data_IF_944583546176
#
_entry.id   IF_944583546176
#
_cell.length_a   1.000
_cell.length_b   1.000
_cell.length_c   1.000
_cell.angle_alpha   90.00
_cell.angle_beta   90.00
_cell.angle_gamma   90.00
#
_symmetry.space_group_name_H-M   'P 1'
#
loop_
_entity.id
_entity.type
_entity.pdbx_description
1 polymer ?
#
# COMPACT_ATOMS: atom_id res chain seq x y z
N UNK A 1 8.05 -44.62 1.59
CA UNK A 1 7.00 -43.84 1.18
C UNK A 1 6.93 -42.35 2.18
N UNK A 2 8.10 -41.27 2.29
CA UNK A 2 7.84 -40.45 3.28
C UNK A 2 7.20 -39.35 3.18
N UNK A 3 5.90 -39.31 3.84
CA UNK A 3 4.67 -38.44 4.14
C UNK A 3 5.47 -37.26 5.34
N UNK A 4 5.54 -36.10 4.32
CA UNK A 4 5.75 -34.72 4.89
C UNK A 4 4.77 -33.94 5.83
N UNK A 5 4.82 -34.48 6.93
CA UNK A 5 3.58 -33.75 7.77
C UNK A 5 3.91 -32.22 8.02
N UNK A 6 4.14 -31.65 7.12
CA UNK A 6 4.07 -30.36 7.24
C UNK A 6 3.05 -29.55 8.26
N UNK A 7 3.05 -28.81 9.32
CA UNK A 7 1.91 -28.21 9.94
C UNK A 7 1.35 -27.35 8.92
N UNK A 8 0.01 -27.32 9.63
CA UNK A 8 -0.95 -26.33 8.39
C UNK A 8 -0.50 -24.84 8.30
N UNK A 9 -0.49 -24.42 7.14
CA UNK A 9 0.51 -22.89 6.77
C UNK A 9 -0.94 -22.07 7.57
N UNK A 10 -0.23 -21.87 8.60
CA UNK A 10 -0.43 -20.49 9.41
C UNK A 10 -1.14 -19.58 8.38
N UNK A 11 -2.71 -19.42 8.68
CA UNK A 11 -3.04 -18.33 7.51
C UNK A 11 -2.77 -17.08 7.37
N UNK A 12 -2.78 -16.31 6.49
CA UNK A 12 -2.31 -14.71 6.46
C UNK A 12 -3.47 -14.15 6.85
N UNK A 13 -3.24 -12.87 7.54
CA UNK A 13 -4.05 -12.48 8.42
C UNK A 13 -4.94 -10.96 7.85
N UNK A 14 -6.00 -10.66 7.39
CA UNK A 14 -5.93 -9.07 7.16
C UNK A 14 -5.94 -8.08 8.10
N UNK A 15 -5.33 -7.05 7.77
CA UNK A 15 -5.44 -5.96 8.88
C UNK A 15 -6.37 -5.44 9.38
N UNK A 16 -7.07 -5.02 10.48
CA UNK A 16 -8.21 -4.36 10.81
C UNK A 16 -7.87 -2.72 10.68
N UNK A 17 -8.79 -2.06 10.70
CA UNK A 17 -9.08 -0.62 10.60
C UNK A 17 -8.28 0.17 11.62
N UNK A 18 -8.36 -0.22 12.78
CA UNK A 18 -7.45 -0.13 13.84
C UNK A 18 -6.15 -0.42 14.12
N UNK A 19 -5.60 -1.20 13.28
CA UNK A 19 -4.29 -2.10 13.33
C UNK A 19 -3.16 -0.73 11.92
N UNK A 20 -4.41 -0.35 10.99
CA UNK A 20 -4.24 0.71 9.85
C UNK A 20 -3.77 2.25 10.71
N UNK A 21 -4.90 2.21 11.05
CA UNK A 21 -4.87 3.96 12.05
C UNK A 21 -3.37 3.88 12.83
N UNK A 22 -3.38 3.18 14.14
CA UNK A 22 -2.06 2.86 14.96
C UNK A 22 -0.66 3.24 13.72
N UNK A 23 -0.71 2.48 12.85
CA UNK A 23 0.52 2.53 11.84
C UNK A 23 0.49 4.31 11.31
N UNK A 24 -0.46 4.48 10.99
CA UNK A 24 -0.65 6.09 10.25
C UNK A 24 -0.13 6.91 11.44
N UNK A 25 -0.74 6.95 12.62
CA UNK A 25 -0.81 8.00 13.77
C UNK A 25 0.98 7.81 13.86
N UNK A 26 1.50 7.04 14.04
CA UNK A 26 3.02 6.73 14.51
C UNK A 26 3.90 7.26 13.19
N UNK A 27 3.55 7.69 12.46
CA UNK A 27 4.33 8.33 11.20
C UNK A 27 4.10 9.29 10.75
N UNK A 28 3.37 10.29 11.27
CA UNK A 28 3.22 11.81 10.81
C UNK A 28 4.32 12.38 10.88
N UNK A 29 5.60 12.34 11.81
CA UNK A 29 6.21 12.98 12.11
C UNK A 29 7.12 13.39 11.30
N UNK A 30 7.43 12.19 10.77
CA UNK A 30 9.14 12.52 9.45
C UNK A 30 8.41 12.01 7.97
N UNK A 31 9.06 13.43 7.09
CA UNK A 31 8.54 12.95 5.92
C UNK A 31 9.02 11.53 5.13
N UNK A 32 9.95 10.73 5.80
CA UNK A 32 10.66 9.09 4.85
C UNK A 32 9.74 8.69 5.80
N UNK A 33 9.25 8.90 7.02
CA UNK A 33 8.00 7.96 7.69
C UNK A 33 6.67 8.09 6.92
N UNK A 34 6.69 8.97 6.37
CA UNK A 34 5.06 9.52 5.69
C UNK A 34 5.07 8.73 4.39
N UNK A 35 6.05 8.52 3.73
CA UNK A 35 5.73 7.29 2.15
C UNK A 35 5.93 6.19 2.63
N UNK A 36 6.48 5.74 3.67
CA UNK A 36 6.03 4.30 4.06
C UNK A 36 4.90 4.32 4.72
N UNK A 37 4.17 4.85 5.73
CA UNK A 37 2.79 4.96 6.39
C UNK A 37 1.63 4.66 4.83
N UNK A 38 2.01 6.03 4.08
CA UNK A 38 1.32 6.08 2.72
C UNK A 38 0.93 4.51 1.93
N UNK A 39 2.25 3.94 1.76
CA UNK A 39 2.76 2.96 1.15
C UNK A 39 1.85 2.08 2.28
N UNK A 40 1.58 1.59 3.32
CA UNK A 40 1.03 0.51 4.66
C UNK A 40 -0.63 0.78 4.34
N UNK A 41 -0.91 2.26 4.03
CA UNK A 41 -2.35 2.74 3.29
C UNK A 41 -2.79 2.70 2.66
N UNK A 42 -2.00 2.23 1.44
CA UNK A 42 -2.38 2.00 -0.21
C UNK A 42 -2.87 0.23 0.04
N UNK A 43 -2.10 -0.06 0.65
CA UNK A 43 -1.71 -1.86 0.77
C UNK A 43 -2.84 -2.17 1.36
N UNK A 44 -3.62 -1.89 2.44
CA UNK A 44 -4.46 -2.28 3.33
C UNK A 44 -5.90 -1.83 2.82
N UNK A 45 -6.03 -0.67 2.38
CA UNK A 45 -7.17 0.26 2.20
C UNK A 45 -7.93 -0.24 0.69
N UNK A 46 -6.70 -0.36 0.01
CA UNK A 46 -7.10 -0.56 -1.32
C UNK A 46 -6.74 -1.88 -1.42
N UNK A 47 -6.30 -3.17 -1.01
CA UNK A 47 -5.96 -4.56 -0.87
C UNK A 47 -4.52 -4.64 -1.71
N UNK A 48 -3.86 -3.95 -2.09
CA UNK A 48 -3.05 -3.98 -3.45
C UNK A 48 -1.47 -4.51 -3.22
N UNK A 49 -1.77 -5.23 -3.87
CA UNK A 49 -0.51 -6.71 -3.74
C UNK A 49 0.66 -5.68 -4.07
N UNK A 50 1.81 -5.99 -3.46
CA UNK A 50 3.56 -5.19 -3.81
C UNK A 50 3.68 -4.68 -5.21
N UNK A 51 3.30 -5.80 -6.04
CA UNK A 51 3.87 -5.67 -7.40
C UNK A 51 2.76 -4.80 -8.07
N UNK A 52 1.71 -4.57 -8.00
CA UNK A 52 0.22 -3.44 -7.99
C UNK A 52 0.71 -2.19 -7.38
N UNK A 53 1.47 -2.20 -6.61
CA UNK A 53 2.26 -0.41 -5.93
C UNK A 53 2.81 0.02 -7.11
N UNK A 54 3.73 -0.74 -7.69
CA UNK A 54 4.85 -0.69 -7.87
C UNK A 54 4.63 1.13 -9.26
N UNK A 55 3.38 0.74 -9.67
CA UNK A 55 3.02 1.50 -11.15
C UNK A 55 2.02 2.63 -10.75
N UNK A 56 1.57 2.38 -10.02
CA UNK A 56 0.24 3.46 -9.83
C UNK A 56 0.65 5.07 -10.16
N UNK A 57 0.30 6.01 -10.40
CA UNK A 57 0.09 7.03 -10.95
C UNK A 57 -0.63 7.79 -9.75
N UNK A 58 -0.44 9.13 -9.57
CA UNK A 58 -1.62 9.82 -8.96
C UNK A 58 -2.51 10.18 -9.84
N UNK A 59 -2.76 10.43 -11.14
CA UNK A 59 -3.63 10.24 -12.35
C UNK A 59 -4.43 8.91 -12.15
N UNK A 60 -4.34 8.00 -11.60
CA UNK A 60 -5.26 6.43 -11.43
C UNK A 60 -6.32 6.64 -9.97
N UNK A 61 -5.76 7.76 -9.34
CA UNK A 61 -6.62 7.92 -7.50
C UNK A 61 -7.63 8.81 -7.86
N UNK A 62 -8.89 8.52 -8.08
CA UNK A 62 -9.96 9.60 -8.01
C UNK A 62 -10.64 9.75 -6.62
N UNK A 63 -10.94 10.42 -6.16
CA UNK A 63 -11.65 11.20 -5.01
C UNK A 63 -13.10 10.90 -6.20
N UNK A 64 -14.10 10.47 -5.28
CA UNK A 64 -15.59 10.32 -5.53
C UNK A 64 -16.48 11.22 -4.66
N UNK A 65 -16.53 10.35 -3.23
CA UNK A 65 -17.17 11.49 -2.45
C UNK A 65 -17.92 10.23 -1.12
N UNK A 66 -17.99 11.00 -0.04
CA UNK A 66 -18.11 10.25 1.01
C UNK A 66 -16.82 9.66 1.49
N UNK A 67 -15.81 10.61 1.45
CA UNK A 67 -14.40 9.61 2.19
C UNK A 67 -13.92 8.47 0.59
N UNK A 68 -14.94 8.12 -0.14
CA UNK A 68 -14.55 6.95 -1.29
C UNK A 68 -13.41 7.93 -1.46
N UNK A 69 -12.34 6.83 -2.65
CA UNK A 69 -11.20 6.79 -3.27
C UNK A 69 -11.32 5.75 -3.97
N UNK A 70 -11.34 6.14 -5.52
CA UNK A 70 -11.16 5.09 -6.65
C UNK A 70 -9.38 4.70 -6.87
N UNK A 71 -8.88 3.56 -7.07
CA UNK A 71 -7.46 3.84 -7.53
C UNK A 71 -7.87 2.67 -9.27
N UNK A 72 -7.20 3.05 -9.85
CA UNK A 72 -7.03 1.99 -11.15
C UNK A 72 -5.85 2.00 -10.60
N UNK A 73 -5.57 0.13 -11.59
CA UNK A 73 -4.91 -0.65 -11.27
C UNK A 73 -4.62 -1.41 -12.80
N UNK A 74 -3.78 -1.07 -13.63
CA UNK A 74 -3.42 -1.44 -14.95
C UNK A 74 -2.91 -2.79 -15.19
N UNK A 75 -2.33 -3.46 -14.08
CA UNK A 75 -2.14 -4.31 -14.42
C UNK A 75 -2.51 -5.47 -12.87
N UNK A 76 -3.37 -6.88 -12.64
CA UNK A 76 -2.90 -7.69 -11.87
C UNK A 76 -2.57 -9.12 -12.37
N UNK A 77 -1.85 -9.95 -11.59
CA UNK A 77 -1.10 -11.26 -11.72
C UNK A 77 -2.32 -11.96 -12.05
N UNK A 78 -3.85 -11.84 -11.96
CA UNK A 78 -4.97 -12.49 -12.14
C UNK A 78 -5.48 -12.39 -13.69
N UNK A 79 -5.02 -11.28 -13.72
CA UNK A 79 -6.35 -10.35 -15.31
C UNK A 79 -5.54 -11.32 -15.86
N UNK A 80 -6.20 -11.98 -16.37
CA UNK A 80 -5.79 -13.45 -17.90
C UNK A 80 -6.41 -12.16 -19.31
N UNK A 81 -7.17 -10.97 -18.99
CA UNK A 81 -7.49 -10.52 -20.10
C UNK A 81 -6.85 -8.72 -20.80
N UNK A 82 -5.46 -8.57 -19.43
CA UNK A 82 -4.79 -7.36 -19.32
C UNK A 82 -5.80 -5.54 -19.06
N UNK A 83 -6.96 -5.92 -18.55
CA UNK A 83 -7.95 -5.07 -18.43
C UNK A 83 -7.80 -4.15 -17.47
N UNK A 84 -7.01 -4.55 -16.53
CA UNK A 84 -6.80 -3.97 -15.30
C UNK A 84 -7.97 -3.77 -14.35
N UNK A 85 -8.49 -3.51 -13.00
CA UNK A 85 -9.64 -3.32 -11.92
C UNK A 85 -9.69 -1.82 -11.53
N UNK A 86 -10.25 -1.40 -10.88
CA UNK A 86 -10.96 -0.16 -10.23
C UNK A 86 -10.72 -1.20 -9.09
N UNK A 87 -10.72 -0.37 -7.67
CA UNK A 87 -10.59 -0.70 -6.13
C UNK A 87 -10.99 0.91 -5.86
N UNK A 88 -12.48 0.08 -5.13
CA UNK A 88 -12.75 1.58 -4.29
C UNK A 88 -12.31 0.96 -2.96
N UNK A 89 -12.18 1.94 -2.11
CA UNK A 89 -11.16 1.71 -0.68
C UNK A 89 -11.98 3.14 -0.36
N UNK A 90 -12.09 3.36 1.09
CA UNK A 90 -12.26 4.38 1.91
C UNK A 90 -11.17 5.10 3.05
N UNK A 91 -11.22 6.17 3.22
CA UNK A 91 -9.73 6.93 3.82
C UNK A 91 -10.31 7.81 4.67
N UNK A 92 -10.85 7.76 6.14
CA UNK A 92 -11.13 8.82 7.05
C UNK A 92 -10.42 9.00 8.20
N UNK A 93 -10.86 9.78 9.03
CA UNK A 93 -10.05 10.29 10.05
C UNK A 93 -7.98 10.75 9.66
N UNK A 94 -7.22 10.02 10.58
CA UNK A 94 -6.34 10.48 10.47
C UNK A 94 -5.34 9.37 9.19
N UNK A 95 -5.76 8.24 8.65
CA UNK A 95 -5.46 7.67 7.32
C UNK A 95 -5.87 8.51 6.03
N UNK A 96 -7.01 9.85 6.18
CA UNK A 96 -7.37 10.65 5.02
C UNK A 96 -6.50 11.69 5.32
N UNK A 97 -6.26 11.85 6.67
CA UNK A 97 -4.89 13.42 6.74
C UNK A 97 -3.55 12.69 6.44
N UNK A 98 -3.90 11.64 6.59
CA UNK A 98 -1.64 11.11 6.22
C UNK A 98 -1.87 10.97 4.58
N UNK A 99 -3.20 10.83 3.68
CA UNK A 99 -2.97 10.78 2.18
C UNK A 99 -2.87 11.92 1.68
N UNK A 100 -3.71 12.72 2.03
CA UNK A 100 -4.02 13.96 2.15
C UNK A 100 -2.55 14.76 2.17
N UNK A 101 -1.82 14.70 3.49
CA UNK A 101 -0.23 15.03 4.00
C UNK A 101 0.39 14.96 2.50
N UNK A 102 1.04 12.98 2.31
CA UNK A 102 1.08 12.84 1.81
C UNK A 102 1.41 13.39 0.32
N UNK A 103 0.39 13.41 -0.60
CA UNK A 103 -0.03 14.09 -1.61
C UNK A 103 0.06 15.57 -1.65
N UNK A 104 0.70 16.47 -0.78
CA UNK A 104 0.59 17.88 -0.53
C UNK A 104 2.10 17.71 -0.59
N UNK A 105 3.05 16.77 -0.21
CA UNK A 105 4.74 16.86 -0.22
C UNK A 105 5.21 16.20 -1.42
N UNK A 106 4.03 15.50 -2.15
CA UNK A 106 4.65 14.75 -3.01
C UNK A 106 4.14 15.96 -4.60
N UNK A 107 4.53 15.01 -5.81
CA UNK A 107 4.44 15.80 -6.75
C UNK A 107 3.00 16.13 -7.20
N UNK A 108 2.68 17.43 -7.56
CA UNK A 108 1.11 18.06 -8.04
C UNK A 108 1.22 17.32 -9.74
N UNK A 109 2.19 16.91 -10.21
CA UNK A 109 1.93 16.07 -11.34
C UNK A 109 1.12 14.70 -11.81
N UNK A 110 0.27 14.89 -12.49
CA UNK A 110 -0.82 13.82 -12.45
C UNK A 110 -0.25 12.45 -13.35
N UNK A 111 0.87 12.21 -13.72
CA UNK A 111 1.48 11.62 -14.19
C UNK A 111 2.65 10.57 -13.83
N UNK A 112 2.80 11.09 -12.45
CA UNK A 112 4.11 10.89 -11.41
C UNK A 112 3.27 9.63 -10.86
N UNK A 113 4.32 9.02 -10.99
CA UNK A 113 4.15 7.68 -9.79
C UNK A 113 3.81 7.73 -8.37
N UNK A 114 2.99 7.81 -7.76
CA UNK A 114 2.90 7.34 -6.50
C UNK A 114 3.64 7.07 -5.64
N UNK A 115 4.42 6.38 -5.98
CA UNK A 115 5.89 6.06 -5.27
C UNK A 115 7.38 5.89 -6.82
N UNK A 116 7.97 6.98 -6.16
CA UNK A 116 8.72 6.90 -7.31
C UNK A 116 10.57 6.14 -6.71
N UNK A 117 11.73 5.83 -7.39
CA UNK A 117 12.34 5.89 -7.00
C UNK A 117 13.22 7.22 -7.49
N UNK A 118 14.55 7.36 -7.04
CA UNK A 118 15.67 8.52 -6.72
C UNK A 118 15.88 8.53 -8.34
N UNK A 119 15.63 7.95 -9.54
CA UNK A 119 15.59 8.49 -11.28
C UNK A 119 14.12 8.81 -11.39
N UNK A 120 12.88 9.13 -10.52
CA UNK A 120 11.86 9.54 -10.91
C UNK A 120 11.25 8.04 -11.84
N UNK A 121 11.37 7.04 -12.03
CA UNK A 121 10.69 5.85 -12.28
C UNK A 121 9.89 5.03 -11.28
N UNK A 122 9.11 4.09 -12.11
CA UNK A 122 8.78 3.51 -10.40
C UNK A 122 9.61 2.32 -9.70
N UNK A 123 8.99 2.11 -8.08
CA UNK A 123 9.93 0.95 -7.76
C UNK A 123 10.16 0.02 -8.41
N UNK A 124 11.01 -1.03 -7.63
CA UNK A 124 10.81 -2.55 -8.21
C UNK A 124 10.02 -3.02 -6.97
N UNK A 125 9.49 -4.18 -7.42
CA UNK A 125 8.81 -5.04 -6.34
C UNK A 125 9.77 -5.54 -4.94
N UNK A 126 10.85 -5.93 -5.77
CA UNK A 126 11.85 -5.99 -4.24
C UNK A 126 11.82 -5.03 -3.57
N UNK A 127 12.36 -4.09 -4.27
CA UNK A 127 12.73 -2.56 -3.63
C UNK A 127 11.08 -2.37 -2.49
N UNK A 128 10.25 -2.15 -2.94
CA UNK A 128 9.27 -2.03 -2.03
C UNK A 128 8.64 -3.04 -1.15
N UNK A 129 8.80 -4.40 -1.37
CA UNK A 129 9.17 -5.76 -0.26
C UNK A 129 9.88 -5.51 0.75
N UNK A 130 11.09 -4.96 0.62
CA UNK A 130 11.92 -4.50 1.36
C UNK A 130 11.44 -3.61 2.36
N UNK A 131 11.37 -2.35 1.95
CA UNK A 131 10.93 -1.41 2.37
C UNK A 131 10.34 -1.55 3.18
N UNK A 132 8.83 -1.98 2.78
CA UNK A 132 7.46 -2.67 3.75
C UNK A 132 7.97 -3.26 4.85
N UNK A 133 8.81 -4.77 4.83
CA UNK A 133 9.31 -5.02 5.46
C UNK A 133 9.48 -4.45 6.80
N UNK A 134 10.84 -3.38 6.58
CA UNK A 134 11.46 -2.68 7.40
C UNK A 134 10.12 -1.65 7.99
N UNK A 135 9.07 -1.25 7.22
CA UNK A 135 8.53 0.13 8.32
C UNK A 135 7.08 -1.37 9.04
N UNK A 136 6.83 -2.07 8.47
CA UNK A 136 5.96 -2.98 9.18
C UNK A 136 7.15 -2.99 11.11
N UNK A 137 8.34 -3.71 10.88
CA UNK A 137 9.21 -3.89 11.87
C UNK A 137 9.21 -2.78 12.60
N UNK A 138 9.59 -1.47 12.22
CA UNK A 138 9.66 -0.21 12.67
C UNK A 138 8.45 0.40 13.74
N UNK A 139 7.37 -0.07 12.73
CA UNK A 139 5.70 -0.26 13.60
C UNK A 139 5.55 -1.36 14.86
N UNK A 140 6.31 -2.08 14.90
CA UNK A 140 6.14 -3.01 15.73
C UNK A 140 5.55 -4.35 15.56
N UNK A 141 4.79 -3.82 13.89
CA UNK A 141 4.31 -5.17 13.44
C UNK A 141 4.58 -6.44 12.84
N UNK A 142 6.08 -7.03 12.59
CA UNK A 142 6.74 -7.36 11.95
C UNK A 142 5.96 -9.23 12.61
N UNK A 143 5.80 -9.11 13.41
CA UNK A 143 4.82 -10.72 14.11
C UNK A 143 3.70 -10.72 13.75
N UNK A 144 2.56 -10.01 13.23
CA UNK A 144 1.60 -10.11 12.99
C UNK A 144 1.46 -10.89 11.21
N UNK A 145 2.26 -11.60 10.73
CA UNK A 145 2.56 -11.87 9.45
C UNK A 145 1.63 -11.28 8.41
N UNK A 146 1.67 -9.95 8.14
CA UNK A 146 1.03 -8.99 7.38
C UNK A 146 1.78 -8.54 6.25
N UNK A 147 1.37 -9.76 5.20
CA UNK A 147 1.71 -9.57 3.98
C UNK A 147 0.71 -9.95 2.90
N UNK A 148 0.62 -9.29 2.23
CA UNK A 148 -0.21 -9.88 0.77
C UNK A 148 0.58 -10.67 -0.03
#
# INVERSE_FOLDING_TARGET
MASRDSPPVKGRRKVSQSEIDVVVALRMEAPEALTGAATILLIFSAFLRTGELCNPRFSDVCFKAEDIWWLKVHRSKTDSKGLGSTIAFRLRGDALRLWTRFRELHSQNPEDFIFSNSRGGPPSRDYLSRKLKRFLTEAGLQHRNLTH
#
